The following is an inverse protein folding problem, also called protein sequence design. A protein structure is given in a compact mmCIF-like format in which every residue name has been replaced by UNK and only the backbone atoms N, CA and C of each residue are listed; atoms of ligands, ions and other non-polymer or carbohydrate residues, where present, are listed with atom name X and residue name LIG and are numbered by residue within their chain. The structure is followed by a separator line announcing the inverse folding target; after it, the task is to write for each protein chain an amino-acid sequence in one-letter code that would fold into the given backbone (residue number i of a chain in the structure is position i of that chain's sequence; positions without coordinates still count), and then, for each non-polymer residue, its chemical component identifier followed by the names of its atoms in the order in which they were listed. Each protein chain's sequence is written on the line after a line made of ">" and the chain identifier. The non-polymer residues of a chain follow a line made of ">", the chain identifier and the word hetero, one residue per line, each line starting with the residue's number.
data_IF_640351748838
#
_entry.id   IF_640351748838
#
_cell.length_a   1.000
_cell.length_b   1.000
_cell.length_c   1.000
_cell.angle_alpha   90.00
_cell.angle_beta   90.00
_cell.angle_gamma   90.00
#
_symmetry.space_group_name_H-M   'P 1'
#
loop_
_entity.id
_entity.type
_entity.pdbx_description
1 polymer ?
#
# COMPACT_ATOMS: atom_id res chain seq x y z
N UNK A 1 8.74 22.82 -17.68
CA UNK A 1 8.62 22.28 -16.29
C UNK A 1 7.34 20.94 -16.50
N UNK A 2 7.71 19.56 -16.29
CA UNK A 2 6.41 18.82 -16.20
C UNK A 2 5.49 18.97 -15.69
N UNK A 3 3.91 18.94 -15.65
CA UNK A 3 3.33 19.19 -14.61
C UNK A 3 3.00 18.24 -13.85
N UNK A 4 3.68 17.12 -14.11
CA UNK A 4 3.97 15.49 -13.16
C UNK A 4 4.97 15.39 -12.15
N UNK A 5 5.87 16.62 -11.99
CA UNK A 5 6.47 16.89 -11.00
C UNK A 5 6.29 18.23 -9.80
N UNK A 6 4.80 18.63 -10.12
CA UNK A 6 4.21 19.35 -9.14
C UNK A 6 3.74 18.43 -7.73
N UNK A 7 3.41 17.86 -8.06
CA UNK A 7 3.07 16.59 -6.98
C UNK A 7 3.74 15.42 -6.27
N UNK A 8 4.92 15.58 -7.19
CA UNK A 8 6.20 14.32 -6.30
C UNK A 8 6.82 15.30 -5.24
N UNK A 9 5.84 15.07 -4.30
CA UNK A 9 6.50 15.83 -2.66
C UNK A 9 6.73 14.37 -1.99
N UNK A 10 7.44 13.68 -2.07
CA UNK A 10 7.99 12.96 -1.14
C UNK A 10 9.64 12.66 -1.86
N UNK A 11 10.20 11.66 -0.68
CA UNK A 11 11.38 11.23 -0.88
C UNK A 11 11.43 9.90 -0.34
N UNK A 12 11.65 8.63 -0.45
CA UNK A 12 11.80 7.03 -0.07
C UNK A 12 12.79 7.24 0.53
N UNK A 13 13.38 6.73 1.08
CA UNK A 13 14.64 6.49 1.94
C UNK A 13 14.21 5.28 3.19
N UNK A 14 14.89 4.02 2.00
CA UNK A 14 14.76 2.79 3.15
C UNK A 14 15.76 2.68 3.67
N UNK A 15 15.94 2.07 4.88
CA UNK A 15 17.26 1.76 5.81
C UNK A 15 18.04 0.63 5.07
N UNK A 16 16.95 -0.54 4.69
CA UNK A 16 17.90 -1.73 3.80
C UNK A 16 16.96 -1.91 2.84
N UNK A 17 17.66 -2.90 1.97
CA UNK A 17 16.35 -2.87 0.59
C UNK A 17 14.84 -3.29 0.85
N UNK A 18 13.80 -2.53 1.24
CA UNK A 18 12.61 -2.86 0.83
C UNK A 18 11.81 -1.68 0.28
N UNK A 19 12.33 -1.43 -0.39
CA UNK A 19 11.92 -0.11 -1.10
C UNK A 19 10.74 0.01 -1.64
N UNK A 20 10.80 -1.21 -2.90
CA UNK A 20 9.20 -1.55 -3.00
C UNK A 20 8.14 -1.67 -2.34
N UNK A 21 8.27 -1.69 -1.16
CA UNK A 21 6.63 -1.89 -0.12
C UNK A 21 6.28 -0.49 -0.05
N UNK A 22 7.43 0.31 0.96
CA UNK A 22 7.69 2.27 0.72
C UNK A 22 6.74 2.50 -0.67
N UNK A 23 7.09 2.10 -1.61
CA UNK A 23 6.97 2.83 -2.69
C UNK A 23 5.54 2.61 -3.01
N UNK A 24 4.95 1.53 -2.80
CA UNK A 24 3.29 0.67 -3.21
C UNK A 24 2.95 1.78 -2.47
N UNK A 25 3.20 1.94 -1.19
CA UNK A 25 2.69 3.25 0.09
C UNK A 25 2.35 3.97 -0.58
N UNK A 26 3.33 5.04 -0.70
CA UNK A 26 3.81 5.88 -0.94
C UNK A 26 2.15 6.47 -2.07
N UNK A 27 2.52 5.54 -3.31
CA UNK A 27 1.85 5.51 -4.25
C UNK A 27 -0.19 5.32 -4.08
N UNK A 28 0.04 4.12 -3.11
CA UNK A 28 -1.38 4.31 -2.68
C UNK A 28 -2.23 5.48 -2.53
N UNK A 29 -1.23 6.11 -1.36
CA UNK A 29 -1.91 7.15 -0.26
C UNK A 29 -1.67 8.83 -1.40
N UNK A 30 -1.18 8.48 -2.03
CA UNK A 30 -0.81 9.33 -3.53
C UNK A 30 -2.44 10.45 -3.50
N UNK A 31 -3.08 9.71 -4.15
CA UNK A 31 -4.39 10.28 -4.47
C UNK A 31 -5.14 10.58 -3.23
N UNK A 32 -4.98 10.47 -2.06
CA UNK A 32 -5.64 10.57 -0.63
C UNK A 32 -4.99 12.42 -0.53
N UNK A 33 -3.27 11.89 -0.45
CA UNK A 33 -2.92 13.29 -0.23
C UNK A 33 -2.91 14.25 -1.13
N UNK A 34 -3.25 13.97 -2.91
CA UNK A 34 -3.86 15.23 -3.49
C UNK A 34 -4.83 16.04 -3.42
N UNK A 35 -6.15 15.18 -2.73
CA UNK A 35 -7.25 15.65 -3.07
C UNK A 35 -7.35 16.64 -1.53
N UNK A 36 -6.65 16.51 -0.17
CA UNK A 36 -6.38 17.35 0.72
C UNK A 36 -5.23 18.00 0.93
N UNK A 37 -4.62 18.19 -0.12
CA UNK A 37 -3.33 19.09 -0.48
C UNK A 37 -2.12 18.69 0.87
N UNK A 38 -1.89 17.68 0.89
CA UNK A 38 -1.37 16.93 2.01
C UNK A 38 0.16 17.09 1.16
N UNK A 39 1.05 16.85 2.31
CA UNK A 39 2.36 16.66 1.97
C UNK A 39 3.29 16.14 2.83
N UNK A 40 3.98 15.07 2.48
CA UNK A 40 5.10 14.73 3.40
C UNK A 40 6.57 14.36 2.96
N UNK A 41 6.95 15.29 3.29
CA UNK A 41 8.65 15.81 2.40
C UNK A 41 9.38 14.03 2.49
N UNK A 42 9.69 13.34 3.55
CA UNK A 42 10.15 12.10 3.63
C UNK A 42 9.31 10.68 4.59
N UNK A 43 9.50 9.93 3.47
CA UNK A 43 9.18 8.35 4.09
C UNK A 43 10.15 7.37 4.29
N UNK A 44 9.90 6.91 5.66
CA UNK A 44 11.11 6.00 5.45
C UNK A 44 10.94 5.06 6.73
N UNK A 45 11.71 3.88 6.50
CA UNK A 45 11.49 2.62 7.59
C UNK A 45 12.24 2.88 8.43
N UNK A 46 11.99 2.41 9.79
CA UNK A 46 12.27 2.18 10.96
C UNK A 46 12.25 0.93 11.68
N UNK A 47 13.21 0.98 12.86
CA UNK A 47 12.85 -0.40 13.84
C UNK A 47 13.13 0.48 15.07
N UNK A 48 11.89 0.86 15.69
CA UNK A 48 12.04 1.54 16.96
C UNK A 48 12.77 0.16 18.07
N UNK A 49 13.29 0.40 19.43
CA UNK A 49 13.02 -0.65 20.33
C UNK A 49 11.89 -0.83 20.83
N UNK A 50 11.11 -0.01 21.05
CA UNK A 50 9.92 -0.27 21.11
C UNK A 50 9.18 -0.84 20.82
N UNK A 51 8.41 -1.85 20.75
CA UNK A 51 7.29 -2.88 19.95
C UNK A 51 6.07 -2.51 19.37
N UNK A 52 5.72 -1.49 20.75
CA UNK A 52 4.47 -1.10 20.19
C UNK A 52 4.35 0.42 19.15
N UNK A 53 5.80 0.45 19.05
CA UNK A 53 5.35 1.42 17.78
C UNK A 53 5.59 1.53 16.42
N UNK A 54 4.55 1.71 15.65
CA UNK A 54 4.20 1.24 14.20
C UNK A 54 4.59 2.07 13.33
N UNK A 55 3.83 3.35 13.76
CA UNK A 55 4.31 4.62 12.53
C UNK A 55 4.95 5.81 13.68
N UNK A 56 5.08 6.84 12.98
CA UNK A 56 5.76 8.28 13.95
C UNK A 56 5.73 9.35 13.05
N UNK A 57 4.61 10.19 12.70
CA UNK A 57 4.46 11.07 11.98
C UNK A 57 5.68 12.46 13.06
N UNK A 58 6.47 12.60 12.40
CA UNK A 58 7.48 14.07 12.47
C UNK A 58 6.96 15.48 11.82
N UNK A 59 7.20 16.90 12.75
CA UNK A 59 6.67 17.64 12.27
C UNK A 59 5.28 18.08 11.56
N UNK A 60 3.78 16.88 11.61
CA UNK A 60 2.88 16.97 10.76
C UNK A 60 3.03 16.78 9.25
N UNK A 61 4.09 15.93 9.22
CA UNK A 61 4.26 15.64 7.43
C UNK A 61 5.67 16.27 6.58
N UNK A 62 6.46 16.10 7.90
CA UNK A 62 7.69 16.70 7.39
C UNK A 62 8.56 15.24 7.29
N UNK A 63 8.48 13.95 8.11
CA UNK A 63 9.07 12.83 8.00
C UNK A 63 8.43 11.95 8.83
N UNK A 64 7.48 11.25 7.83
CA UNK A 64 7.00 9.89 8.38
C UNK A 64 7.54 8.64 8.66
N UNK A 65 7.84 7.88 9.39
CA UNK A 65 8.31 6.36 9.90
C UNK A 65 7.58 5.28 9.94
N UNK A 66 7.44 3.94 8.84
CA UNK A 66 6.68 3.28 8.98
C UNK A 66 7.50 2.04 9.36
N UNK A 67 7.00 1.16 10.59
CA UNK A 67 7.71 0.34 10.78
C UNK A 67 7.12 -1.21 10.00
N UNK A 68 8.20 -1.40 8.79
CA UNK A 68 8.10 -2.79 8.15
C UNK A 68 8.00 -3.78 8.57
N UNK A 69 9.04 -3.96 9.44
CA UNK A 69 9.69 -5.57 10.22
C UNK A 69 9.20 -5.85 11.09
N UNK A 70 8.64 -7.08 11.80
CA UNK A 70 8.78 -7.33 13.09
C UNK A 70 9.70 -6.97 14.07
N UNK A 71 9.53 -6.70 15.43
CA UNK A 71 10.49 -6.86 16.31
C UNK A 71 10.92 -8.30 16.36
N UNK A 72 12.60 -8.15 16.50
CA UNK A 72 13.18 -8.74 16.47
C UNK A 72 13.57 -9.87 15.19
N UNK A 73 12.39 -9.79 13.99
CA UNK A 73 12.79 -10.45 12.80
C UNK A 73 12.70 -9.63 11.60
N UNK A 74 14.08 -9.17 10.85
CA UNK A 74 14.94 -8.78 10.08
C UNK A 74 13.85 -9.43 8.30
N UNK A 75 13.57 -10.39 8.60
CA UNK A 75 12.94 -11.16 7.48
C UNK A 75 11.46 -11.49 7.56
N UNK A 76 11.16 -10.78 8.36
CA UNK A 76 9.58 -10.84 8.76
C UNK A 76 8.82 -9.71 8.48
N UNK A 77 8.20 -9.33 7.37
CA UNK A 77 7.42 -8.24 7.27
C UNK A 77 6.08 -8.33 7.63
N UNK A 78 5.49 -7.27 7.82
CA UNK A 78 3.84 -7.14 8.27
C UNK A 78 3.23 -6.87 6.98
N UNK A 79 2.22 -7.38 6.78
CA UNK A 79 1.14 -7.40 5.60
C UNK A 79 0.97 -5.81 5.33
N UNK A 80 0.93 -5.73 3.86
CA UNK A 80 1.32 -4.56 3.44
C UNK A 80 -0.16 -3.50 3.70
N UNK A 81 -1.55 -4.03 3.94
CA UNK A 81 -2.86 -3.64 4.52
C UNK A 81 -2.31 -3.08 5.80
N UNK A 82 -1.27 -4.14 6.33
CA UNK A 82 -1.75 -3.18 8.01
C UNK A 82 -0.58 -2.23 7.79
N UNK A 83 0.67 -1.65 7.36
CA UNK A 83 1.26 -0.68 6.86
C UNK A 83 0.89 0.16 6.06
N UNK A 84 0.00 -0.25 5.47
CA UNK A 84 -0.85 0.93 5.13
C UNK A 84 -1.90 1.69 5.36
N UNK A 85 -2.17 0.91 6.80
CA UNK A 85 -3.77 1.71 7.76
C UNK A 85 -2.86 2.32 8.70
N UNK A 86 -1.41 1.86 9.04
CA UNK A 86 -0.50 2.76 10.24
C UNK A 86 -0.42 4.18 8.94
N UNK A 87 0.37 4.35 7.63
CA UNK A 87 0.35 5.10 7.12
C UNK A 87 -0.93 6.05 7.18
N UNK A 88 -2.04 5.86 6.70
CA UNK A 88 -3.25 6.42 7.06
C UNK A 88 -3.51 7.24 8.28
N UNK A 89 -3.34 6.27 9.32
CA UNK A 89 -2.99 6.95 10.83
C UNK A 89 -2.18 7.93 11.13
N UNK A 90 -0.96 8.06 10.36
CA UNK A 90 0.04 8.80 10.31
C UNK A 90 0.30 10.04 9.76
N UNK A 91 -0.97 9.80 8.27
CA UNK A 91 -1.45 10.98 7.46
C UNK A 91 -2.37 11.76 8.36
N UNK A 92 -3.06 11.55 9.26
CA UNK A 92 -4.33 12.04 10.33
C UNK A 92 -3.40 12.91 11.46
N UNK A 93 -2.65 12.17 11.51
CA UNK A 93 -1.53 13.34 12.35
C UNK A 93 -1.29 14.77 11.39
N UNK A 94 -1.28 14.41 10.12
CA UNK A 94 -1.47 16.55 9.81
C UNK A 94 -2.27 17.49 10.09
N UNK A 95 -3.35 17.12 10.13
CA UNK A 95 -4.40 17.58 10.73
C UNK A 95 -4.77 17.63 11.80
N UNK A 96 -4.84 16.34 12.38
CA UNK A 96 -5.21 16.17 13.74
C UNK A 96 -4.25 15.20 14.80
N UNK A 97 -3.21 16.17 15.52
CA UNK A 97 -2.69 15.83 16.54
C UNK A 97 -3.06 15.06 17.76
N UNK A 98 -4.09 15.18 18.56
CA UNK A 98 -4.21 14.56 19.50
C UNK A 98 -5.82 12.79 19.06
N UNK A 99 -5.64 12.02 19.48
CA UNK A 99 -6.26 10.77 19.14
C UNK A 99 -8.00 10.98 19.47
N UNK A 100 -8.70 11.72 19.19
CA UNK A 100 -9.74 12.75 19.53
C UNK A 100 -10.97 12.02 18.46
N UNK A 101 -12.33 11.98 18.61
CA UNK A 101 -13.43 11.93 17.64
C UNK A 101 -12.97 12.26 16.58
N UNK A 102 -12.55 13.69 16.40
CA UNK A 102 -12.50 14.05 14.70
C UNK A 102 -11.22 13.32 14.37
N UNK A 103 -10.08 12.92 14.73
CA UNK A 103 -9.08 11.94 14.89
C UNK A 103 -9.70 10.06 13.80
N UNK A 104 -10.16 9.79 14.61
CA UNK A 104 -10.64 8.55 14.08
C UNK A 104 -11.60 8.70 13.47
N UNK A 105 -12.30 9.73 12.93
CA UNK A 105 -13.84 9.85 12.07
C UNK A 105 -12.70 10.31 10.47
N UNK A 106 -11.72 11.26 11.19
CA UNK A 106 -10.93 11.59 9.60
C UNK A 106 -10.07 9.73 8.88
N UNK A 107 -9.92 9.08 10.28
CA UNK A 107 -8.92 8.15 9.81
C UNK A 107 -9.76 7.03 9.05
N UNK A 108 -11.11 7.11 9.94
CA UNK A 108 -11.99 5.95 8.98
C UNK A 108 -12.78 6.43 7.47
N UNK A 109 -12.61 7.48 7.15
CA UNK A 109 -12.65 8.30 6.51
C UNK A 109 -11.61 7.84 4.71
N UNK A 110 -10.82 8.01 5.36
CA UNK A 110 -9.82 7.66 4.85
C UNK A 110 -9.26 6.44 4.42
N UNK A 111 -9.53 5.62 5.58
CA UNK A 111 -9.79 3.93 5.40
C UNK A 111 -10.60 3.76 3.94
N UNK A 112 -11.96 3.91 4.29
CA UNK A 112 -12.92 3.97 3.48
C UNK A 112 -12.82 4.29 1.48
N UNK A 113 -12.19 5.57 1.85
CA UNK A 113 -11.51 6.26 0.52
C UNK A 113 -10.07 5.44 -0.02
N UNK A 114 -9.30 4.75 0.62
CA UNK A 114 -8.39 3.98 0.27
C UNK A 114 -9.18 2.46 -0.04
N UNK A 115 -9.56 2.20 0.60
CA UNK A 115 -10.20 0.92 -0.44
C UNK A 115 -11.19 1.03 -1.38
N UNK A 116 -11.69 1.47 -1.79
CA UNK A 116 -12.00 2.17 -2.94
C UNK A 116 -11.25 2.39 -3.86
N UNK A 117 -9.99 2.71 -3.97
CA UNK A 117 -9.15 3.22 -4.40
C UNK A 117 -8.40 2.06 -5.00
N UNK A 118 -8.02 1.01 -3.56
CA UNK A 118 -7.53 -0.61 -3.95
C UNK A 118 -8.17 -1.31 -5.16
N UNK A 119 -9.37 -1.33 -4.63
CA UNK A 119 -10.84 -1.88 -4.88
C UNK A 119 -10.65 -1.77 -6.63
N UNK A 120 -10.88 -0.13 -7.15
CA UNK A 120 -10.53 0.32 -8.66
C UNK A 120 -9.32 0.08 -9.17
N UNK A 121 -8.40 -0.53 -7.96
CA UNK A 121 -6.63 -0.57 -9.12
C UNK A 121 -5.83 0.58 -9.36
N UNK A 122 -6.77 1.82 -8.48
CA UNK A 122 -5.96 2.76 -8.50
C UNK A 122 -4.95 3.15 -7.73
N UNK A 123 -3.59 3.63 -8.38
CA UNK A 123 -2.54 3.72 -7.46
C UNK A 123 -1.76 5.34 -8.49
N UNK A 124 -1.14 5.55 -7.82
CA UNK A 124 -0.40 7.07 -8.13
C UNK A 124 -0.73 7.96 -8.82
N UNK A 125 -0.40 7.96 -10.13
CA UNK A 125 -1.44 9.81 -10.35
C UNK A 125 -2.39 9.45 -10.74
N UNK A 126 -3.01 8.50 -10.93
CA UNK A 126 -4.81 8.43 -10.74
C UNK A 126 -4.69 7.50 -12.43
N UNK A 127 -4.42 6.83 -12.81
CA UNK A 127 -4.32 6.14 -14.03
C UNK A 127 -4.04 4.85 -13.32
N UNK A 128 -5.02 4.36 -13.50
CA UNK A 128 -5.51 2.66 -12.88
C UNK A 128 -3.93 1.49 -14.16
N UNK A 129 -4.00 0.58 -13.12
CA UNK A 129 -2.74 -0.06 -13.84
C UNK A 129 -1.72 0.56 -13.62
N UNK A 130 -0.92 0.90 -12.16
CA UNK A 130 0.67 0.82 -12.60
C UNK A 130 0.84 -0.80 -11.45
N UNK A 131 -0.11 -1.67 -11.15
CA UNK A 131 0.57 -2.58 -10.59
C UNK A 131 0.73 -3.65 -11.63
N UNK A 132 1.91 -4.09 -11.68
CA UNK A 132 2.22 -5.23 -12.67
C UNK A 132 1.24 -6.53 -12.33
N UNK A 133 0.70 -7.06 -12.87
CA UNK A 133 -0.35 -7.78 -12.56
C UNK A 133 -0.13 -8.89 -11.82
N UNK A 134 -0.05 -9.53 -10.65
CA UNK A 134 0.03 -10.44 -9.92
C UNK A 134 -1.70 -11.09 -10.39
N UNK A 135 -1.62 -12.02 -11.03
CA UNK A 135 -3.00 -12.48 -11.27
C UNK A 135 -3.08 -13.98 -10.15
N UNK A 136 -3.55 -13.62 -9.31
CA UNK A 136 -4.14 -14.59 -8.48
C UNK A 136 -4.81 -15.44 -8.74
N UNK A 137 -4.02 -17.11 -9.45
CA UNK A 137 -4.43 -17.66 -9.98
C UNK A 137 -5.84 -18.35 -9.69
N UNK A 138 -7.25 -18.47 -10.65
CA UNK A 138 -8.25 -18.92 -9.97
C UNK A 138 -7.79 -20.37 -9.83
N UNK A 139 -8.10 -21.24 -8.53
CA UNK A 139 -7.73 -22.62 -8.62
C UNK A 139 -8.71 -23.52 -9.15
N UNK A 140 -8.84 -23.46 -10.23
CA UNK A 140 -9.38 -24.60 -11.37
C UNK A 140 -8.99 -25.62 -10.80
N UNK A 141 -9.39 -26.38 -9.97
CA UNK A 141 -9.41 -28.29 -9.89
C UNK A 141 -9.92 -28.70 -10.94
N UNK A 142 -8.94 -28.53 -11.96
CA UNK A 142 -9.41 -29.70 -12.89
C UNK A 142 -9.70 -31.08 -12.58
N UNK A 143 -10.46 -31.73 -13.35
CA UNK A 143 -10.60 -33.31 -12.73
C UNK A 143 -9.80 -34.02 -13.93
N UNK A 144 -9.32 -34.99 -13.10
CA UNK A 144 -8.18 -36.20 -14.04
C UNK A 144 -9.02 -36.77 -15.26
N UNK A 145 -7.98 -36.38 -16.55
CA UNK A 145 -8.43 -36.85 -17.46
C UNK A 145 -8.25 -38.95 -17.47
N UNK A 146 -9.30 -39.52 -17.98
CA UNK A 146 -8.72 -40.76 -17.85
C UNK A 146 -9.01 -41.07 -19.69
N UNK A 147 -7.93 -41.32 -20.17
CA UNK A 147 -7.79 -42.14 -21.65
C UNK A 147 -8.85 -42.51 -21.59
N UNK A 148 -9.34 -42.92 -23.24
CA UNK A 148 -8.98 -44.06 -23.48
C UNK A 148 -10.05 -43.97 -25.07
N UNK A 149 -8.93 -43.87 -26.13
CA UNK A 149 -8.72 -44.32 -27.64
C UNK A 149 -9.66 -44.31 -28.60
N UNK A 150 -9.27 -43.78 -29.42
CA UNK A 150 -9.72 -43.73 -31.09
C UNK A 150 -10.20 -44.76 -31.51
N UNK A 151 -10.78 -44.59 -32.30
CA UNK A 151 -10.55 -45.32 -33.88
C UNK A 151 -11.71 -46.43 -34.09
N UNK A 152 -13.01 -46.38 -34.98
CA UNK A 152 -13.20 -46.82 -36.38
C UNK A 152 -14.10 -45.58 -37.06
N UNK A 153 -13.42 -45.64 -38.31
CA UNK A 153 -14.26 -46.12 -39.82
C UNK A 153 -15.79 -45.84 -40.02
N UNK A 154 -15.87 -44.79 -40.95
CA UNK A 154 -15.36 -45.17 -41.98
C UNK A 154 -17.03 -45.22 -42.53
N UNK A 155 -17.63 -44.15 -43.90
CA UNK A 155 -18.64 -44.23 -44.53
C UNK A 155 -19.16 -45.34 -45.42
N UNK A 156 -20.05 -46.29 -45.58
CA UNK A 156 -21.09 -46.86 -46.06
C UNK A 156 -22.58 -47.21 -45.90
#
# INVERSE_FOLDING_TARGET
>A
MNLQDLHKVWEIKALKKPGLILDRIAKQVQPIMRRREWRVKLLSEFCPSNPALLGLNVGGGVEVKLRLRRPKRDWDFFPFEQVLDTMLHELCHIQHGPHNAQFYKLWDELRVECEELVSKGITGTGQGFDARGQRLGGFTRQPPLSSLRQCSSSSG
#
